data_IF_585077406377
#
_entry.id   IF_585077406377
#
_cell.length_a   1.000
_cell.length_b   1.000
_cell.length_c   1.000
_cell.angle_alpha   90.00
_cell.angle_beta   90.00
_cell.angle_gamma   90.00
#
_symmetry.space_group_name_H-M   'P 1'
#
loop_
_entity.id
_entity.type
_entity.pdbx_description
1 polymer ?
#
# COMPACT_ATOMS: atom_id res chain seq x y z
N UNK A 1 2.83 14.54 53.59
CA UNK A 1 3.66 14.03 52.80
C UNK A 1 3.06 14.57 51.26
N UNK A 2 3.69 15.08 50.35
CA UNK A 2 3.57 15.47 49.01
C UNK A 2 4.15 14.58 47.76
N UNK A 3 3.09 13.82 47.59
CA UNK A 3 3.25 12.38 46.39
C UNK A 3 3.77 13.15 45.23
N UNK A 4 5.33 12.96 45.17
CA UNK A 4 5.53 13.27 44.11
C UNK A 4 5.16 12.27 42.66
N UNK A 5 4.48 12.01 42.03
CA UNK A 5 4.21 12.05 40.87
C UNK A 5 5.25 12.15 39.64
N UNK A 6 5.95 11.09 39.68
CA UNK A 6 7.13 11.32 38.18
C UNK A 6 6.57 11.27 37.11
N UNK A 7 6.56 11.75 36.23
CA UNK A 7 5.70 11.69 34.97
C UNK A 7 7.02 10.29 33.93
N UNK A 8 5.77 9.07 33.85
CA UNK A 8 6.72 8.40 33.58
C UNK A 8 5.93 7.72 31.77
N UNK A 9 5.37 8.03 31.72
CA UNK A 9 4.48 7.65 30.51
C UNK A 9 4.43 9.65 29.57
N UNK A 10 4.45 9.11 28.40
CA UNK A 10 4.68 9.51 27.26
C UNK A 10 5.73 10.82 27.62
N UNK A 11 6.47 10.43 28.26
CA UNK A 11 7.64 11.82 28.43
C UNK A 11 7.97 12.43 26.92
N UNK A 12 7.90 12.00 25.84
CA UNK A 12 9.08 12.49 24.85
C UNK A 12 7.79 12.27 23.52
N UNK A 13 6.81 12.65 23.93
CA UNK A 13 5.84 12.91 22.88
C UNK A 13 5.35 14.30 22.77
N UNK A 14 5.36 14.98 21.47
CA UNK A 14 5.72 16.61 21.63
C UNK A 14 4.17 16.43 21.03
N UNK A 15 3.76 15.73 20.21
CA UNK A 15 2.03 15.96 19.83
C UNK A 15 1.47 14.21 19.42
N UNK A 16 -0.21 14.27 19.28
CA UNK A 16 -0.84 13.37 19.19
C UNK A 16 -1.38 13.97 18.28
N UNK A 17 -1.99 13.46 16.68
CA UNK A 17 -2.80 13.69 15.07
C UNK A 17 -3.54 11.95 15.13
N UNK A 18 -4.59 12.41 15.06
CA UNK A 18 -5.73 11.30 15.12
C UNK A 18 -5.68 10.88 13.27
N UNK A 19 -5.65 9.48 13.27
CA UNK A 19 -6.04 9.10 11.91
C UNK A 19 -6.76 8.90 12.07
N UNK A 20 -8.25 8.24 11.05
CA UNK A 20 -9.15 7.56 10.79
C UNK A 20 -8.94 6.54 11.14
N UNK A 21 -9.94 5.74 11.58
CA UNK A 21 -9.80 4.16 12.34
C UNK A 21 -9.74 3.39 10.51
N UNK A 22 -9.31 2.62 10.49
CA UNK A 22 -9.15 1.75 8.81
C UNK A 22 -11.11 1.45 8.65
N UNK A 23 -11.95 0.64 9.14
CA UNK A 23 -12.96 0.69 8.93
C UNK A 23 -13.70 2.07 8.32
N UNK A 24 -13.26 3.25 8.97
CA UNK A 24 -14.01 4.89 8.63
C UNK A 24 -13.28 5.01 7.61
N UNK A 25 -12.42 4.55 6.55
CA UNK A 25 -11.58 4.79 5.26
C UNK A 25 -11.89 4.15 4.49
N UNK A 26 -12.40 2.85 4.66
CA UNK A 26 -12.55 1.41 4.20
C UNK A 26 -14.34 2.21 3.25
N UNK A 27 -15.31 2.13 4.57
CA UNK A 27 -16.34 2.50 4.14
C UNK A 27 -16.10 4.33 3.53
N UNK A 28 -15.29 4.86 3.89
CA UNK A 28 -15.42 6.00 2.88
C UNK A 28 -15.28 5.65 1.68
N UNK A 29 -14.20 4.93 1.15
CA UNK A 29 -13.77 4.60 -0.47
C UNK A 29 -13.63 3.45 -0.45
N UNK A 30 -14.85 2.79 -0.89
CA UNK A 30 -14.90 1.61 -1.00
C UNK A 30 -14.65 0.88 -2.11
N UNK A 31 -14.07 -0.62 -1.94
CA UNK A 31 -14.13 -1.28 -3.95
C UNK A 31 -15.68 -1.78 -4.35
N UNK A 32 -15.57 -1.92 -5.28
CA UNK A 32 -16.73 -2.44 -6.16
C UNK A 32 -16.51 -3.65 -6.55
N UNK A 33 -17.63 -4.08 -6.99
CA UNK A 33 -17.63 -5.68 -7.78
C UNK A 33 -16.30 -6.04 -8.82
N UNK A 34 -16.14 -5.05 -9.34
CA UNK A 34 -14.99 -5.30 -10.76
C UNK A 34 -14.13 -5.38 -9.90
N UNK A 35 -13.97 -4.14 -9.35
CA UNK A 35 -12.14 -4.62 -8.25
C UNK A 35 -12.14 -5.51 -7.40
N UNK A 36 -13.32 -6.19 -6.92
CA UNK A 36 -13.43 -7.32 -5.72
C UNK A 36 -12.82 -8.39 -6.66
N UNK A 37 -13.63 -8.74 -7.87
CA UNK A 37 -12.91 -9.48 -8.97
C UNK A 37 -11.86 -9.51 -9.32
N UNK A 38 -11.24 -8.55 -9.69
CA UNK A 38 -9.73 -8.42 -10.20
C UNK A 38 -8.94 -9.03 -8.83
N UNK A 39 -9.17 -8.63 -7.72
CA UNK A 39 -8.27 -8.64 -6.25
C UNK A 39 -8.23 -10.50 -6.33
N UNK A 40 -9.98 -10.89 -5.90
CA UNK A 40 -9.43 -12.26 -5.78
C UNK A 40 -8.92 -13.09 -6.66
N UNK A 41 -9.31 -12.74 -8.37
CA UNK A 41 -8.85 -13.35 -9.29
C UNK A 41 -7.68 -13.69 -9.31
N UNK A 42 -6.80 -12.15 -9.02
CA UNK A 42 -5.41 -12.02 -9.18
C UNK A 42 -5.07 -13.11 -7.93
N UNK A 43 -5.13 -13.22 -6.95
CA UNK A 43 -4.61 -14.01 -5.91
C UNK A 43 -4.91 -15.13 -6.11
N UNK A 44 -5.80 -16.01 -6.64
CA UNK A 44 -5.91 -17.00 -7.26
C UNK A 44 -5.11 -17.35 -8.51
N UNK A 45 -4.33 -16.47 -9.65
CA UNK A 45 -3.76 -16.96 -10.37
C UNK A 45 -2.34 -16.61 -10.07
N UNK A 46 -1.93 -15.84 -8.89
CA UNK A 46 -0.58 -16.17 -8.73
C UNK A 46 -0.60 -17.73 -7.60
N UNK A 47 -1.96 -18.19 -7.36
CA UNK A 47 -0.97 -19.22 -6.36
C UNK A 47 -1.24 -20.31 -7.09
N UNK A 48 -1.93 -20.69 -8.32
CA UNK A 48 -1.82 -21.42 -9.16
C UNK A 48 -0.36 -21.22 -9.93
N UNK A 49 0.08 -20.02 -10.72
CA UNK A 49 1.26 -20.21 -11.25
C UNK A 49 2.57 -20.42 -9.90
N UNK A 50 2.48 -20.30 -8.76
CA UNK A 50 2.90 -20.64 -7.24
C UNK A 50 2.81 -21.94 -7.45
N UNK A 51 1.79 -22.75 -7.63
CA UNK A 51 2.13 -23.84 -7.81
C UNK A 51 1.99 -24.96 -8.74
N UNK A 52 2.51 -24.46 -9.91
CA UNK A 52 2.83 -24.50 -10.99
C UNK A 52 1.45 -25.51 -11.66
N UNK A 53 0.50 -24.80 -11.28
CA UNK A 53 -0.65 -25.35 -12.53
C UNK A 53 -1.04 -24.00 -13.61
N UNK A 54 -0.14 -23.18 -13.51
CA UNK A 54 -0.59 -22.36 -14.65
C UNK A 54 1.14 -22.15 -15.07
N UNK A 55 1.57 -21.88 -15.96
CA UNK A 55 2.23 -22.05 -17.22
C UNK A 55 3.14 -20.73 -17.20
N UNK A 56 2.57 -19.54 -17.41
CA UNK A 56 2.52 -17.81 -17.15
C UNK A 56 3.81 -17.75 -15.99
N UNK A 57 4.40 -16.70 -16.26
CA UNK A 57 5.39 -16.10 -15.04
C UNK A 57 4.55 -14.80 -14.86
N UNK A 58 5.03 -14.96 -13.65
CA UNK A 58 4.71 -13.77 -12.12
C UNK A 58 5.59 -12.51 -11.97
N UNK A 59 4.94 -11.70 -12.57
CA UNK A 59 6.08 -10.20 -12.55
C UNK A 59 5.67 -9.05 -11.41
N UNK A 60 6.22 -8.52 -10.88
CA UNK A 60 5.89 -7.29 -9.57
C UNK A 60 6.89 -6.31 -10.00
N UNK A 61 6.08 -5.38 -11.05
CA UNK A 61 6.96 -4.16 -11.61
C UNK A 61 6.59 -3.08 -11.07
N UNK A 62 6.89 -2.22 -11.20
CA UNK A 62 7.23 -0.35 -10.88
C UNK A 62 7.66 0.17 -9.89
N UNK A 63 7.54 1.06 -9.81
CA UNK A 63 8.68 2.09 -8.86
C UNK A 63 9.32 2.21 -7.65
N UNK A 64 10.48 2.49 -7.01
CA UNK A 64 11.05 1.69 -6.21
C UNK A 64 9.97 2.49 -4.99
N UNK A 65 9.54 3.53 -5.21
CA UNK A 65 8.39 3.75 -4.39
C UNK A 65 7.53 4.86 -4.64
N UNK A 66 6.24 4.69 -4.66
CA UNK A 66 5.02 6.17 -5.04
C UNK A 66 5.69 7.16 -4.19
N UNK A 67 5.80 8.72 -4.77
CA UNK A 67 5.87 10.04 -4.10
C UNK A 67 5.01 11.04 -4.41
N UNK A 68 4.44 10.61 -5.91
CA UNK A 68 3.61 11.81 -7.03
C UNK A 68 2.76 10.84 -7.00
N UNK A 69 1.43 10.26 -6.94
CA UNK A 69 0.36 10.16 -7.23
C UNK A 69 -0.08 10.47 -8.73
N UNK A 70 0.09 11.68 -9.38
CA UNK A 70 -0.19 11.95 -10.74
C UNK A 70 0.94 10.89 -11.52
N UNK A 71 2.10 10.75 -11.21
CA UNK A 71 3.20 9.84 -11.86
C UNK A 71 3.01 8.54 -11.93
N UNK A 72 2.22 7.78 -10.50
CA UNK A 72 2.02 6.68 -10.48
C UNK A 72 1.18 6.32 -10.96
N UNK A 73 -0.12 7.54 -11.48
CA UNK A 73 -1.19 6.70 -12.16
C UNK A 73 -0.80 7.06 -13.93
N UNK A 74 0.30 7.60 -14.46
CA UNK A 74 0.42 7.63 -15.36
C UNK A 74 0.93 6.15 -16.04
N UNK A 75 1.84 6.08 -15.17
CA UNK A 75 2.64 4.63 -15.12
C UNK A 75 1.70 3.40 -14.93
N UNK A 76 0.39 3.47 -14.34
CA UNK A 76 -0.56 2.23 -13.84
C UNK A 76 -0.77 2.44 -15.21
N UNK A 77 -1.53 3.40 -15.75
CA UNK A 77 -2.01 3.34 -17.47
C UNK A 77 -1.51 2.77 -18.71
N UNK A 78 -0.07 3.20 -18.68
CA UNK A 78 0.99 2.55 -19.60
C UNK A 78 1.13 1.02 -19.47
N UNK A 79 1.34 0.69 -18.20
CA UNK A 79 1.59 -1.14 -17.82
C UNK A 79 -0.10 -1.63 -17.49
N UNK A 80 -1.38 -0.95 -17.72
CA UNK A 80 -2.53 -1.79 -17.78
C UNK A 80 -2.56 -2.24 -19.85
N UNK A 81 -2.16 -1.35 -20.36
CA UNK A 81 -2.01 -1.87 -21.66
C UNK A 81 -0.88 -3.39 -21.84
N UNK A 82 -0.12 -3.08 -21.43
CA UNK A 82 1.22 -4.27 -21.19
C UNK A 82 0.53 -4.96 -20.88
N UNK A 83 0.18 -5.08 -19.78
CA UNK A 83 -0.97 -5.98 -19.04
C UNK A 83 -2.01 -7.10 -19.68
N UNK A 84 -2.55 -6.16 -20.54
CA UNK A 84 -3.57 -6.83 -21.74
C UNK A 84 -2.78 -7.44 -22.46
N UNK A 85 -1.52 -6.99 -23.53
CA UNK A 85 -0.85 -7.46 -24.29
C UNK A 85 -0.48 -8.59 -23.99
N UNK A 86 0.52 -8.83 -22.91
CA UNK A 86 0.95 -10.11 -22.63
C UNK A 86 0.29 -11.17 -21.22
N UNK A 87 -1.41 -10.31 -21.38
CA UNK A 87 -1.40 -11.43 -20.52
C UNK A 87 -1.86 -12.82 -20.85
N UNK A 88 -1.80 -13.82 -21.66
CA UNK A 88 -1.54 -15.44 -22.14
C UNK A 88 0.06 -15.35 -21.15
N UNK A 89 0.73 -14.91 -21.00
CA UNK A 89 2.60 -15.44 -21.34
C UNK A 89 2.68 -14.94 -19.07
N UNK A 90 2.37 -13.65 -19.14
CA UNK A 90 3.06 -12.96 -17.76
C UNK A 90 1.39 -12.97 -17.09
N UNK A 91 1.73 -12.46 -15.92
CA UNK A 91 0.59 -12.07 -15.10
C UNK A 91 1.72 -10.38 -14.32
N UNK A 92 0.90 -9.37 -15.02
CA UNK A 92 2.00 -7.99 -14.69
C UNK A 92 1.09 -7.68 -13.47
N UNK A 93 1.70 -7.60 -11.78
CA UNK A 93 1.00 -6.89 -10.76
C UNK A 93 1.81 -5.88 -10.59
N UNK A 94 1.03 -4.58 -10.29
CA UNK A 94 2.12 -3.15 -10.48
C UNK A 94 2.54 -2.79 -8.88
N UNK A 95 4.06 -2.69 -8.66
CA UNK A 95 4.73 -2.75 -7.91
C UNK A 95 4.32 -1.31 -7.50
N UNK A 96 3.59 -0.91 -5.81
CA UNK A 96 3.05 0.07 -5.84
C UNK A 96 3.51 0.45 -3.57
N UNK A 97 4.81 0.25 -3.89
CA UNK A 97 5.10 0.37 -2.46
C UNK A 97 5.28 1.92 -2.16
N UNK A 98 4.37 2.36 -0.35
CA UNK A 98 4.49 3.56 0.32
C UNK A 98 5.28 3.91 0.80
N UNK A 99 6.32 3.27 1.57
CA UNK A 99 6.57 3.54 2.48
C UNK A 99 8.17 3.22 2.17
N UNK A 100 9.09 3.86 3.03
CA UNK A 100 10.11 3.45 3.56
C UNK A 100 11.11 2.83 4.79
N UNK A 101 11.74 1.73 4.75
CA UNK A 101 12.04 1.33 6.21
C UNK A 101 13.42 2.11 6.45
N UNK A 102 13.16 3.09 6.93
CA UNK A 102 14.26 4.15 7.53
C UNK A 102 14.67 4.02 8.75
N UNK A 103 15.62 3.64 9.25
CA UNK A 103 15.54 4.13 10.41
C UNK A 103 16.19 5.09 11.49
N UNK A 104 16.82 5.84 10.55
CA UNK A 104 17.02 7.39 11.39
C UNK A 104 16.55 8.54 10.32
N UNK A 105 17.39 8.54 8.96
CA UNK A 105 17.37 9.73 8.21
C UNK A 105 16.79 9.66 7.38
N UNK A 106 15.70 10.53 6.48
CA UNK A 106 15.14 10.13 5.12
C UNK A 106 13.96 10.14 5.20
N UNK A 107 12.87 10.43 3.67
CA UNK A 107 11.79 10.23 3.56
C UNK A 107 11.13 8.86 4.06
N UNK A 108 9.93 9.28 4.68
CA UNK A 108 9.36 7.80 5.26
C UNK A 108 8.40 7.19 4.51
N UNK A 109 8.51 7.62 3.31
CA UNK A 109 7.37 7.16 2.92
C UNK A 109 5.74 7.85 2.63
N UNK A 110 4.75 7.85 1.40
CA UNK A 110 3.87 8.33 0.76
C UNK A 110 3.11 8.58 2.14
N UNK A 111 2.92 7.45 2.78
CA UNK A 111 1.99 7.12 3.93
C UNK A 111 2.33 8.15 5.01
N UNK A 112 3.61 7.94 5.48
CA UNK A 112 4.20 8.90 6.67
C UNK A 112 4.12 10.03 6.48
N UNK A 113 4.47 10.44 5.31
CA UNK A 113 5.29 12.15 5.14
C UNK A 113 4.59 12.36 3.80
N UNK A 114 3.58 12.30 3.07
CA UNK A 114 2.70 12.64 1.96
C UNK A 114 2.97 13.79 1.40
N UNK A 115 3.20 14.88 2.10
CA UNK A 115 3.89 16.60 1.34
C UNK A 115 5.06 16.42 1.36
N UNK A 116 6.41 15.53 1.75
CA UNK A 116 7.45 15.81 1.84
C UNK A 116 8.17 16.28 2.53
N UNK A 117 7.60 17.14 3.90
CA UNK A 117 7.95 18.31 4.40
C UNK A 117 7.93 17.59 5.85
N UNK A 118 7.84 16.79 6.94
CA UNK A 118 8.07 16.47 7.58
C UNK A 118 6.81 16.74 8.65
N UNK A 119 6.09 16.95 7.66
CA UNK A 119 4.87 17.01 8.79
C UNK A 119 3.96 16.09 8.88
N UNK A 120 4.41 15.05 8.64
CA UNK A 120 3.96 13.66 8.97
C UNK A 120 2.36 13.48 9.01
N UNK A 121 1.78 13.89 7.86
CA UNK A 121 0.11 13.49 7.89
C UNK A 121 -0.03 12.48 7.46
N UNK A 122 -0.15 11.91 8.49
CA UNK A 122 -0.52 10.26 8.11
C UNK A 122 -1.97 9.90 7.68
N UNK A 123 -2.62 10.50 8.34
CA UNK A 123 -4.28 10.74 7.78
C UNK A 123 -4.30 10.92 6.24
N UNK A 124 -4.08 12.10 5.59
CA UNK A 124 -4.02 12.21 4.29
C UNK A 124 -3.11 11.07 3.81
N UNK A 125 -2.29 10.42 4.44
CA UNK A 125 -1.25 9.74 3.27
C UNK A 125 -1.96 8.17 3.47
N UNK A 126 -2.89 7.70 3.95
CA UNK A 126 -3.24 6.59 4.05
C UNK A 126 -4.39 6.77 3.05
N UNK A 127 -5.31 7.78 3.24
CA UNK A 127 -6.14 8.32 2.27
C UNK A 127 -5.88 8.31 0.61
N UNK A 128 -4.85 9.06 0.65
CA UNK A 128 -4.14 9.01 -0.51
C UNK A 128 -3.69 7.88 -1.16
N UNK A 129 -3.05 7.05 -0.45
CA UNK A 129 -3.09 5.69 -0.92
C UNK A 129 -3.48 4.40 -1.11
N UNK A 130 -5.11 4.84 -0.15
CA UNK A 130 -6.05 4.03 -0.96
C UNK A 130 -6.99 4.35 -2.18
N UNK A 131 -7.13 5.75 -2.05
CA UNK A 131 -7.39 6.41 -3.66
C UNK A 131 -6.82 6.03 -4.72
N UNK A 132 -5.74 5.86 -4.64
CA UNK A 132 -4.50 5.79 -5.31
C UNK A 132 -4.72 4.40 -5.94
N UNK A 133 -4.51 3.41 -5.06
CA UNK A 133 -4.98 1.60 -5.10
C UNK A 133 -6.37 1.57 -5.83
N UNK A 134 -7.48 2.33 -5.78
CA UNK A 134 -8.74 2.35 -6.24
C UNK A 134 -8.74 2.51 -7.74
N UNK A 135 -8.21 3.66 -7.92
CA UNK A 135 -7.42 3.99 -9.13
C UNK A 135 -7.03 3.46 -10.16
N UNK A 136 -6.11 2.79 -9.95
CA UNK A 136 -5.00 1.47 -10.18
C UNK A 136 -6.15 0.73 -10.39
N UNK A 137 -6.51 -0.31 -9.39
CA UNK A 137 -7.48 -0.97 -9.84
C UNK A 137 -8.55 -1.12 -11.20
N UNK A 138 -9.39 0.16 -10.98
CA UNK A 138 -10.46 0.51 -11.93
C UNK A 138 -9.66 1.06 -13.30
N UNK A 139 -8.34 0.63 -13.48
CA UNK A 139 -7.56 0.32 -15.05
C UNK A 139 -7.74 -0.95 -15.26
N UNK A 140 -7.60 -2.26 -14.32
CA UNK A 140 -7.71 -3.61 -14.33
C UNK A 140 -6.38 -3.98 -13.97
N UNK A 141 -5.57 -3.17 -13.29
CA UNK A 141 -4.29 -3.84 -13.33
C UNK A 141 -4.11 -3.52 -11.62
N UNK A 142 -3.74 -4.97 -11.11
CA UNK A 142 -3.47 -5.32 -9.97
C UNK A 142 -2.03 -5.01 -9.28
N UNK A 143 -2.38 -4.84 -7.92
CA UNK A 143 -1.11 -4.31 -6.97
C UNK A 143 -0.78 -4.93 -6.20
N UNK A 144 0.89 -5.01 -5.47
CA UNK A 144 1.48 -5.45 -4.89
C UNK A 144 1.89 -4.14 -4.08
N UNK A 145 1.86 -4.71 -2.98
CA UNK A 145 2.55 -3.81 -2.11
C UNK A 145 3.34 -4.18 -0.75
N UNK A 146 4.52 -3.30 -0.07
CA UNK A 146 4.93 -4.02 1.44
C UNK A 146 4.62 -3.55 2.12
N UNK A 147 4.44 -4.50 3.66
CA UNK A 147 3.58 -4.19 4.62
C UNK A 147 4.88 -3.97 5.56
N UNK A 148 5.19 -3.09 6.23
CA UNK A 148 6.26 -3.08 7.09
C UNK A 148 5.80 -3.06 8.29
N UNK A 149 4.48 -2.65 8.96
CA UNK A 149 4.37 -2.28 10.06
C UNK A 149 2.37 -3.24 9.94
N UNK A 150 1.77 -4.01 11.41
CA UNK A 150 0.69 -4.51 11.29
C UNK A 150 -0.62 -3.65 11.30
N UNK A 151 -0.37 -2.58 10.98
CA UNK A 151 -1.48 -1.33 10.94
C UNK A 151 -1.86 -0.81 9.34
N UNK A 152 -1.03 -0.53 9.36
CA UNK A 152 -1.04 -0.15 7.72
C UNK A 152 -1.98 -0.78 6.45
N UNK A 153 -1.50 -2.09 6.72
CA UNK A 153 -2.09 -3.10 5.57
C UNK A 153 -4.00 -3.07 5.84
N UNK A 154 -4.29 -2.90 7.02
CA UNK A 154 -5.52 -3.10 7.45
C UNK A 154 -6.32 -1.76 6.71
N UNK A 155 -5.79 -0.77 6.28
CA UNK A 155 -6.25 0.43 4.80
C UNK A 155 -6.01 0.13 3.74
N UNK A 156 -6.20 -1.06 3.66
CA UNK A 156 -5.62 -1.29 1.95
C UNK A 156 -5.80 -2.97 1.77
N UNK A 157 -5.43 -3.63 2.28
CA UNK A 157 -5.92 -5.30 2.08
C UNK A 157 -6.93 -5.32 1.14
N UNK A 158 -7.39 -5.33 1.16
CA UNK A 158 -9.12 -5.73 0.17
C UNK A 158 -8.34 -5.16 -1.43
N UNK A 159 -7.49 -4.41 -1.11
CA UNK A 159 -7.20 -3.16 -2.61
C UNK A 159 -6.01 -4.67 -3.37
N UNK A 160 -5.24 -5.01 -2.60
CA UNK A 160 -3.71 -5.54 -2.64
C UNK A 160 -3.77 -7.48 -3.09
N UNK A 161 -3.46 -7.57 -4.21
CA UNK A 161 -3.44 -9.13 -4.73
C UNK A 161 -1.88 -9.36 -4.92
N UNK A 162 -0.61 -9.18 -3.79
CA UNK A 162 0.17 -9.11 -3.37
C UNK A 162 0.66 -8.20 -2.30
N UNK A 163 1.38 -8.92 -1.25
CA UNK A 163 1.81 -8.29 -0.60
C UNK A 163 3.53 -9.33 0.00
N UNK A 164 4.27 -8.34 0.09
CA UNK A 164 5.48 -8.58 0.53
C UNK A 164 5.80 -7.98 1.63
N UNK A 165 5.93 -9.07 2.62
CA UNK A 165 6.25 -8.67 4.07
C UNK A 165 7.81 -7.97 4.51
N UNK A 166 8.27 -7.01 5.17
CA UNK A 166 9.31 -6.45 5.02
C UNK A 166 10.02 -7.38 5.86
N UNK A 167 11.24 -7.35 5.97
CA UNK A 167 12.20 -7.94 6.44
C UNK A 167 12.22 -7.37 8.00
N UNK A 168 11.76 -5.71 7.74
CA UNK A 168 11.72 -5.56 9.28
C UNK A 168 10.39 -4.61 9.78
N UNK A 169 9.42 -5.59 9.76
CA UNK A 169 8.34 -5.44 10.53
C UNK A 169 7.99 -5.82 11.82
N UNK A 170 8.86 -6.54 12.33
CA UNK A 170 9.27 -7.17 13.20
C UNK A 170 8.85 -5.81 14.29
N UNK A 171 8.58 -5.57 14.40
CA UNK A 171 8.87 -4.77 15.19
C UNK A 171 7.83 -4.40 15.56
#
# INVERSE_FOLDING_TARGET
MKNMNYLTDNTRIVDRKKVPAPYELVNKYPINDEISKLVYGTRNEISQILHDKDDRIFVVVGPCSIHDPQSAIEYAERLSIENKKFSENILIVMRVYFEKPRTTVGWKGLINDPDINETYNIAKGVEMARKMLIEIAELGLPAGTEFLDPISPQYVTDIISWGAIGARTXX
#
